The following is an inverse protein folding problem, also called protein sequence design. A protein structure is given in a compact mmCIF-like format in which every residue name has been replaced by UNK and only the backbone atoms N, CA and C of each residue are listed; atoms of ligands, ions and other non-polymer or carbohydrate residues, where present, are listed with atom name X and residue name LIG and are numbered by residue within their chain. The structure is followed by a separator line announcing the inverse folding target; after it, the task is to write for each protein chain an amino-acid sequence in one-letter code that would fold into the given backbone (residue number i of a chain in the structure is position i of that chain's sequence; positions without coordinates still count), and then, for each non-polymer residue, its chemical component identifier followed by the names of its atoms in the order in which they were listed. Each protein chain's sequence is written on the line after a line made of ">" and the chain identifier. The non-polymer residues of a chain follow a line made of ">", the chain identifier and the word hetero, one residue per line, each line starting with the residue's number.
data_IF_450126204150
#
_entry.id   IF_450126204150
#
_cell.length_a   1.000
_cell.length_b   1.000
_cell.length_c   1.000
_cell.angle_alpha   90.00
_cell.angle_beta   90.00
_cell.angle_gamma   90.00
#
_symmetry.space_group_name_H-M   'P 1'
#
loop_
_entity.id
_entity.type
_entity.pdbx_description
1 polymer ?
#
# COMPACT_ATOMS: atom_id res chain seq x y z
N UNK A 1 5.76 -24.69 6.58
CA UNK A 1 4.67 -24.10 7.80
C UNK A 1 5.05 -22.56 7.61
N UNK A 2 4.20 -21.37 7.14
CA UNK A 2 3.71 -20.34 6.51
C UNK A 2 3.72 -18.81 7.32
N UNK A 3 4.67 -18.09 7.81
CA UNK A 3 4.92 -17.38 7.89
C UNK A 3 6.01 -16.34 8.63
N UNK A 4 6.89 -15.81 7.52
CA UNK A 4 7.66 -14.67 7.69
C UNK A 4 7.93 -12.81 7.49
N UNK A 5 6.79 -13.16 5.92
CA UNK A 5 6.71 -12.18 4.77
C UNK A 5 6.65 -10.82 5.38
N UNK A 6 5.82 -10.97 6.60
CA UNK A 6 5.58 -9.36 7.19
C UNK A 6 6.12 -8.43 8.04
N UNK A 7 6.96 -9.09 8.87
CA UNK A 7 7.65 -8.45 10.12
C UNK A 7 8.57 -7.61 10.35
N UNK A 8 9.12 -7.27 8.73
CA UNK A 8 9.94 -6.26 8.22
C UNK A 8 9.38 -4.92 7.42
N UNK A 9 8.40 -5.10 7.18
CA UNK A 9 8.02 -4.56 5.62
C UNK A 9 7.43 -2.86 6.36
N UNK A 10 7.97 -1.77 5.89
CA UNK A 10 7.36 -0.62 6.44
C UNK A 10 6.08 -0.23 6.26
N UNK A 11 5.77 0.43 6.84
CA UNK A 11 4.13 0.72 7.08
C UNK A 11 3.88 2.12 6.33
N UNK A 12 3.14 2.36 5.54
CA UNK A 12 3.70 3.97 4.64
C UNK A 12 1.93 4.21 4.83
N UNK A 13 1.46 5.55 5.03
CA UNK A 13 0.09 6.28 4.83
C UNK A 13 -0.13 7.35 3.24
N UNK A 14 -0.28 6.88 2.72
CA UNK A 14 -0.50 8.01 1.13
C UNK A 14 -2.16 9.02 1.30
N UNK A 15 -1.80 9.97 1.46
CA UNK A 15 -2.69 11.28 1.60
C UNK A 15 -3.60 11.00 0.41
N UNK A 16 -3.49 10.43 -0.90
CA UNK A 16 -3.54 10.21 -2.10
C UNK A 16 -3.09 9.22 -3.25
N UNK A 17 -3.71 8.80 -3.88
CA UNK A 17 -3.59 7.96 -5.08
C UNK A 17 -1.96 8.47 -5.52
N UNK A 18 -2.08 9.93 -6.41
CA UNK A 18 -0.59 9.99 -7.22
C UNK A 18 0.33 10.49 -5.74
N UNK A 19 0.28 10.07 -4.41
CA UNK A 19 1.02 9.74 -3.86
C UNK A 19 1.57 8.26 -3.64
N UNK A 20 0.68 7.50 -3.74
CA UNK A 20 1.70 6.38 -3.99
C UNK A 20 1.56 5.85 -4.98
N UNK A 21 1.50 6.33 -6.24
CA UNK A 21 2.18 6.52 -7.49
C UNK A 21 3.78 6.76 -7.58
N UNK A 22 3.83 7.81 -6.98
CA UNK A 22 5.02 8.63 -7.33
C UNK A 22 5.97 7.59 -6.78
N UNK A 23 5.69 7.13 -5.25
CA UNK A 23 6.24 5.92 -4.41
C UNK A 23 6.38 4.79 -5.09
N UNK A 24 5.62 4.22 -5.78
CA UNK A 24 5.97 3.23 -6.82
C UNK A 24 6.68 3.25 -7.51
N UNK A 25 6.50 4.28 -8.75
CA UNK A 25 7.45 4.74 -9.62
C UNK A 25 9.02 4.66 -9.12
N UNK A 26 9.37 4.92 -8.06
CA UNK A 26 10.57 4.85 -7.62
C UNK A 26 11.36 3.99 -7.22
N UNK A 27 10.22 3.23 -6.01
CA UNK A 27 10.31 2.08 -5.16
C UNK A 27 9.81 0.52 -5.83
N UNK A 28 8.74 0.51 -6.96
CA UNK A 28 8.36 -0.79 -7.55
C UNK A 28 9.17 -2.18 -7.69
N UNK A 29 10.30 -1.44 -8.37
CA UNK A 29 11.24 -2.40 -8.51
C UNK A 29 12.26 -2.74 -7.35
N UNK A 30 12.45 -2.08 -6.82
CA UNK A 30 13.64 -2.47 -5.18
C UNK A 30 13.13 -2.62 -4.04
N UNK A 31 12.00 -2.50 -3.96
CA UNK A 31 11.08 -3.24 -2.57
C UNK A 31 10.54 -4.36 -2.75
N UNK A 32 10.92 -5.16 -1.72
CA UNK A 32 9.99 -6.47 -1.46
C UNK A 32 8.70 -6.11 -0.76
N UNK A 33 8.14 -5.36 -0.64
CA UNK A 33 6.92 -4.97 -0.69
C UNK A 33 6.67 -3.95 0.57
N UNK A 34 5.30 -3.02 0.60
CA UNK A 34 4.78 -2.31 1.70
C UNK A 34 3.82 -2.62 2.21
N UNK A 35 3.13 -2.00 3.46
CA UNK A 35 2.26 -1.72 3.99
C UNK A 35 1.75 -0.62 3.66
N UNK A 36 0.51 -0.40 3.36
CA UNK A 36 -0.01 0.60 3.24
C UNK A 36 -1.00 1.12 3.83
N UNK A 37 -1.19 2.42 4.87
CA UNK A 37 -2.34 2.31 6.03
C UNK A 37 -3.58 3.13 5.35
N UNK A 38 -4.24 2.67 4.74
CA UNK A 38 -5.52 3.05 4.37
C UNK A 38 -6.88 3.56 5.10
N UNK A 39 -6.96 4.54 5.64
CA UNK A 39 -8.34 5.29 6.81
C UNK A 39 -9.31 5.05 5.70
N UNK A 40 -10.35 5.20 6.58
CA UNK A 40 -11.77 5.14 6.53
C UNK A 40 -12.36 6.71 5.91
N UNK A 41 -13.36 6.70 4.84
CA UNK A 41 -13.43 8.44 4.53
C UNK A 41 -14.19 8.60 5.83
N UNK A 42 -14.68 8.39 6.53
CA UNK A 42 -15.41 8.97 7.94
C UNK A 42 -14.44 9.25 8.82
N UNK A 43 -13.38 9.09 8.78
CA UNK A 43 -11.96 9.41 9.81
C UNK A 43 -11.57 10.64 9.88
N UNK A 44 -11.95 11.46 8.79
CA UNK A 44 -11.56 13.10 8.18
C UNK A 44 -9.88 13.39 8.35
N UNK A 45 -9.59 12.05 7.48
CA UNK A 45 -8.05 12.14 7.09
C UNK A 45 -8.07 11.73 5.65
N UNK A 46 -7.26 12.37 5.02
CA UNK A 46 -6.67 12.51 3.76
C UNK A 46 -6.27 11.31 3.66
N UNK A 47 -6.40 9.88 2.50
CA UNK A 47 -6.25 8.95 2.67
C UNK A 47 -6.57 7.99 1.24
N UNK A 48 -5.84 7.60 0.71
CA UNK A 48 -5.81 6.71 -0.31
C UNK A 48 -7.02 5.41 -0.02
N UNK A 49 -7.85 5.64 -0.94
CA UNK A 49 -8.62 4.51 -0.72
C UNK A 49 -8.37 3.22 -0.84
N UNK A 50 -8.51 2.03 -0.90
CA UNK A 50 -8.64 0.49 -1.18
C UNK A 50 -8.49 0.41 -2.66
N UNK A 51 -9.14 0.65 -3.29
CA UNK A 51 -9.61 1.19 -4.73
C UNK A 51 -8.28 1.46 -5.55
N UNK A 52 -7.97 2.42 -5.15
CA UNK A 52 -7.12 3.44 -5.18
C UNK A 52 -5.61 2.56 -5.52
N UNK A 53 -5.24 1.97 -4.06
CA UNK A 53 -4.16 1.34 -3.77
C UNK A 53 -4.25 -0.03 -4.77
N UNK A 54 -5.34 -0.30 -4.75
CA UNK A 54 -4.99 -1.92 -5.33
C UNK A 54 -4.75 -1.57 -7.12
N UNK A 55 -5.21 -0.55 -7.79
CA UNK A 55 -5.69 -0.35 -8.47
C UNK A 55 -3.51 0.20 -9.40
N UNK A 56 -3.36 1.39 -8.67
CA UNK A 56 -2.08 1.43 -8.80
C UNK A 56 -1.02 0.55 -8.63
N UNK A 57 -1.10 -0.52 -7.58
CA UNK A 57 -0.39 -1.66 -7.54
C UNK A 57 -0.17 -2.43 -8.69
N UNK A 58 -1.39 -2.78 -8.89
CA UNK A 58 -1.57 -3.77 -10.18
C UNK A 58 -0.93 -2.97 -11.31
N UNK A 59 -1.05 -1.64 -11.92
CA UNK A 59 -0.40 -0.96 -12.97
C UNK A 59 1.14 -1.55 -12.79
N UNK A 60 2.14 -1.23 -11.40
CA UNK A 60 3.08 -2.09 -11.28
C UNK A 60 3.74 -3.22 -11.16
N UNK A 61 2.34 -4.26 -11.29
CA UNK A 61 2.56 -5.48 -11.52
C UNK A 61 2.84 -6.31 -9.82
N UNK A 62 2.30 -4.99 -8.68
CA UNK A 62 1.85 -5.64 -7.63
C UNK A 62 0.79 -5.79 -6.77
N UNK A 63 0.35 -6.66 -6.34
CA UNK A 63 -0.48 -7.42 -6.10
C UNK A 63 -0.49 -7.61 -4.54
N UNK A 64 -1.74 -7.10 -3.67
CA UNK A 64 -1.95 -7.44 -2.50
C UNK A 64 -2.22 -8.94 -2.01
N UNK A 65 -1.07 -9.07 -1.10
CA UNK A 65 -0.97 -10.29 -1.06
C UNK A 65 -1.98 -10.65 0.85
N UNK A 66 -2.11 -9.12 1.18
CA UNK A 66 -2.56 -9.86 2.83
C UNK A 66 -3.05 -8.69 3.20
N UNK A 67 -4.39 -8.09 3.55
CA UNK A 67 -4.96 -7.25 4.09
C UNK A 67 -5.82 -7.39 5.61
N UNK A 68 -4.96 -6.89 6.66
CA UNK A 68 -5.19 -6.69 7.97
C UNK A 68 -5.54 -6.02 8.45
N UNK A 69 -6.68 -5.65 9.15
CA UNK A 69 -7.55 -4.37 10.39
C UNK A 69 -7.27 -4.31 11.36
N UNK A 70 -6.97 -3.36 11.73
CA UNK A 70 -6.22 -2.24 13.36
C UNK A 70 -7.61 -2.22 13.42
#
# INVERSE_FOLDING_TARGET
>A
MTQAYSEGLPILAFASAALLHAWLEEHHTNSEGIWVRVYRKSAGIASVTFAELLDEGLCYGWSESMRRRY
#
